data_IF_107764996412
#
_entry.id   IF_107764996412
#
_cell.length_a   1.000
_cell.length_b   1.000
_cell.length_c   1.000
_cell.angle_alpha   90.00
_cell.angle_beta   90.00
_cell.angle_gamma   90.00
#
_symmetry.space_group_name_H-M   'P 1'
#
loop_
_entity.id
_entity.type
_entity.pdbx_description
1 polymer ?
#
# COMPACT_ATOMS: atom_id res chain seq x y z
N UNK A 1 5.39 25.44 10.48
CA UNK A 1 6.69 25.04 10.06
C UNK A 1 6.49 23.69 9.28
N UNK A 2 5.34 22.45 9.77
CA UNK A 2 5.76 21.06 8.71
C UNK A 2 5.23 21.57 7.43
N UNK A 3 4.04 22.65 7.43
CA UNK A 3 3.87 22.88 5.77
C UNK A 3 5.01 23.20 5.00
N UNK A 4 6.06 23.93 5.60
CA UNK A 4 7.51 24.68 4.92
C UNK A 4 7.92 23.86 4.42
N UNK A 5 8.19 22.89 5.55
CA UNK A 5 9.24 21.26 5.34
C UNK A 5 8.52 20.95 3.83
N UNK A 6 7.42 20.29 3.73
CA UNK A 6 6.64 20.02 2.80
C UNK A 6 6.69 20.41 0.88
N UNK A 7 6.65 22.07 1.29
CA UNK A 7 7.12 22.94 0.34
C UNK A 7 8.18 23.11 -0.28
N UNK A 8 9.15 23.09 0.87
CA UNK A 8 10.66 22.88 0.87
C UNK A 8 10.95 21.65 0.45
N UNK A 9 11.07 20.52 0.42
CA UNK A 9 11.17 18.88 -0.12
C UNK A 9 10.58 19.28 -1.17
N UNK A 10 9.13 19.50 -1.79
CA UNK A 10 8.91 19.54 -3.02
C UNK A 10 9.42 20.46 -4.12
N UNK A 11 9.92 21.57 -3.54
CA UNK A 11 10.86 22.48 -4.51
C UNK A 11 11.98 21.46 -4.54
N UNK A 12 12.85 21.20 -3.74
CA UNK A 12 14.33 20.40 -3.63
C UNK A 12 13.98 19.12 -4.51
N UNK A 13 12.83 18.42 -4.64
CA UNK A 13 12.96 17.15 -5.60
C UNK A 13 13.27 17.56 -7.23
N UNK A 14 12.24 18.74 -7.60
CA UNK A 14 12.06 19.10 -8.66
C UNK A 14 13.33 19.15 -9.66
N UNK A 15 14.61 19.79 -9.09
CA UNK A 15 15.75 19.61 -10.23
C UNK A 15 16.37 18.21 -10.21
N UNK A 16 15.62 17.03 -9.19
CA UNK A 16 16.17 15.56 -9.71
C UNK A 16 15.45 15.28 -10.37
N UNK A 17 14.44 15.56 -10.53
CA UNK A 17 12.92 15.07 -11.36
C UNK A 17 13.47 15.15 -13.10
N UNK A 18 13.95 16.65 -13.47
CA UNK A 18 14.33 17.21 -14.30
C UNK A 18 15.85 16.21 -15.23
N UNK A 19 16.95 16.11 -13.85
CA UNK A 19 17.75 15.02 -14.47
C UNK A 19 17.40 13.91 -14.19
N UNK A 20 16.90 13.24 -14.24
CA UNK A 20 16.21 11.76 -13.85
C UNK A 20 14.45 11.83 -13.43
N UNK A 21 13.96 11.20 -14.40
CA UNK A 21 12.49 11.55 -14.56
C UNK A 21 12.00 10.00 -13.37
N UNK A 22 12.90 9.12 -13.34
CA UNK A 22 12.26 8.17 -12.30
C UNK A 22 12.20 8.81 -10.75
N UNK A 23 13.29 9.77 -10.41
CA UNK A 23 12.85 10.56 -8.81
C UNK A 23 11.90 10.80 -8.95
N UNK A 24 11.12 11.30 -9.73
CA UNK A 24 9.79 11.82 -9.87
C UNK A 24 8.95 10.56 -9.29
N UNK A 25 8.76 9.55 -10.28
CA UNK A 25 7.81 8.31 -9.77
C UNK A 25 7.92 7.69 -7.59
N UNK A 26 9.31 7.65 -7.85
CA UNK A 26 9.69 7.71 -6.56
C UNK A 26 8.70 8.82 -5.80
N UNK A 27 9.38 9.97 -5.46
CA UNK A 27 8.64 10.94 -5.17
C UNK A 27 6.66 10.87 -4.94
N UNK A 28 6.49 10.49 -6.12
CA UNK A 28 4.93 10.04 -6.03
C UNK A 28 4.58 8.82 -5.12
N UNK A 29 5.79 7.98 -5.43
CA UNK A 29 5.44 6.91 -4.22
C UNK A 29 5.16 6.79 -2.85
N UNK A 30 6.59 8.21 -2.75
CA UNK A 30 6.78 8.39 -1.14
C UNK A 30 5.26 8.84 -0.85
N UNK A 31 4.94 9.71 -1.50
CA UNK A 31 3.58 10.79 -0.77
C UNK A 31 2.28 10.01 -1.00
N UNK A 32 2.35 9.30 -2.38
CA UNK A 32 1.41 8.26 -2.20
C UNK A 32 0.84 7.55 -0.82
N UNK A 33 1.84 6.91 -0.52
CA UNK A 33 1.79 5.68 0.43
C UNK A 33 2.08 6.66 1.41
N UNK A 34 2.98 7.24 1.93
CA UNK A 34 3.21 7.96 2.73
C UNK A 34 2.04 9.41 3.76
N UNK A 35 1.28 9.72 2.75
CA UNK A 35 1.18 10.97 2.54
C UNK A 35 1.49 11.36 3.71
N UNK A 36 2.28 12.58 3.96
CA UNK A 36 3.12 13.63 4.63
C UNK A 36 1.85 14.39 5.07
N UNK A 37 1.57 15.15 3.64
CA UNK A 37 0.39 16.25 3.91
C UNK A 37 -0.12 15.71 5.00
N UNK A 38 -0.63 14.52 4.88
CA UNK A 38 -2.17 14.14 6.02
C UNK A 38 -1.30 14.50 7.77
N UNK A 39 -0.35 15.00 7.77
CA UNK A 39 0.31 14.92 9.33
C UNK A 39 0.52 16.37 9.69
N UNK A 40 -0.06 17.36 8.76
CA UNK A 40 0.25 18.80 8.75
C UNK A 40 -1.36 19.34 9.12
N UNK A 41 -1.50 20.43 9.62
CA UNK A 41 -3.06 21.31 9.63
C UNK A 41 -2.97 22.68 9.16
N UNK A 42 -1.94 22.61 7.89
CA UNK A 42 -2.33 23.90 7.24
C UNK A 42 -2.11 24.01 6.00
N UNK A 43 -1.79 24.87 5.19
CA UNK A 43 -2.35 25.01 3.49
C UNK A 43 -1.64 23.37 2.89
N UNK A 44 -0.27 22.90 3.33
CA UNK A 44 -0.21 21.48 2.63
C UNK A 44 -1.29 20.26 2.77
N UNK A 45 -2.26 20.36 3.98
CA UNK A 45 -3.21 19.49 4.13
C UNK A 45 -3.83 18.95 3.27
N UNK A 46 -4.37 20.09 2.39
CA UNK A 46 -5.25 19.71 0.81
C UNK A 46 -4.76 20.08 -0.78
N UNK A 47 -3.25 20.39 -0.15
CA UNK A 47 -2.88 20.71 -1.40
C UNK A 47 -1.94 19.51 -2.32
N UNK A 48 -2.61 19.29 -3.66
CA UNK A 48 -2.54 18.04 -4.16
C UNK A 48 -1.16 18.03 -4.63
N UNK A 49 -0.05 17.26 -3.91
CA UNK A 49 1.22 16.74 -3.90
C UNK A 49 1.41 16.12 -4.99
N UNK A 50 0.78 15.03 -5.27
CA UNK A 50 0.68 14.13 -5.97
C UNK A 50 0.48 14.49 -7.14
N UNK A 51 -0.47 15.42 -7.41
CA UNK A 51 -0.55 15.83 -8.83
C UNK A 51 0.30 16.87 -9.52
N UNK A 52 1.19 17.39 -8.45
CA UNK A 52 2.15 18.26 -8.93
C UNK A 52 3.60 17.41 -9.42
N UNK A 53 3.62 16.10 -8.69
CA UNK A 53 4.65 15.48 -8.77
C UNK A 53 4.45 14.72 -10.37
N UNK A 54 3.33 14.12 -10.66
CA UNK A 54 2.46 13.64 -11.37
C UNK A 54 2.95 14.75 -13.00
N UNK A 55 2.67 16.12 -12.77
CA UNK A 55 2.56 16.75 -13.79
C UNK A 55 3.95 17.27 -13.99
N UNK A 56 4.83 17.47 -13.05
CA UNK A 56 6.33 17.59 -13.37
C UNK A 56 7.30 16.52 -13.97
N UNK A 57 7.17 15.65 -13.45
CA UNK A 57 7.23 13.53 -14.11
C UNK A 57 7.12 13.58 -15.37
N UNK A 58 5.83 13.85 -15.86
CA UNK A 58 5.33 13.69 -17.24
C UNK A 58 6.07 15.09 -18.24
N UNK A 59 5.92 15.80 -17.50
CA UNK A 59 6.96 16.87 -18.39
C UNK A 59 8.36 16.87 -17.98
N UNK A 60 9.13 16.54 -17.33
CA UNK A 60 10.52 15.72 -17.17
C UNK A 60 10.39 14.74 -18.16
N UNK A 61 9.49 13.70 -18.38
CA UNK A 61 9.98 12.23 -19.24
C UNK A 61 9.65 13.00 -20.49
N UNK A 62 8.80 14.19 -20.83
CA UNK A 62 8.67 14.94 -22.43
C UNK A 62 10.00 15.63 -22.86
N UNK A 63 10.42 16.25 -21.87
CA UNK A 63 11.59 16.68 -22.52
C UNK A 63 12.81 16.15 -22.36
N UNK A 64 13.04 15.09 -21.28
CA UNK A 64 14.14 14.22 -21.09
C UNK A 64 14.82 13.57 -22.91
N UNK A 65 15.87 13.38 -23.07
CA UNK A 65 16.14 11.89 -23.89
C UNK A 65 16.26 11.00 -23.53
N UNK A 66 15.83 10.30 -22.23
CA UNK A 66 15.51 9.05 -22.32
C UNK A 66 14.18 8.33 -23.18
N UNK A 67 14.69 7.04 -23.31
CA UNK A 67 13.96 5.67 -23.76
C UNK A 67 12.92 5.88 -23.87
N UNK A 68 11.69 6.00 -24.57
CA UNK A 68 10.19 6.06 -23.72
C UNK A 68 9.31 5.18 -24.09
N UNK A 69 10.06 4.10 -23.93
CA UNK A 69 9.20 3.02 -24.39
C UNK A 69 8.94 2.44 -23.28
N UNK A 70 7.64 1.67 -23.15
CA UNK A 70 6.84 0.82 -22.75
C UNK A 70 7.28 -0.42 -22.68
N UNK A 71 7.82 -1.52 -21.92
CA UNK A 71 8.32 -2.73 -21.64
C UNK A 71 6.44 -3.77 -22.02
N UNK A 72 6.81 -3.94 -23.45
CA UNK A 72 5.59 -4.76 -23.56
C UNK A 72 5.62 -6.20 -22.88
N UNK A 73 5.27 -6.46 -21.59
CA UNK A 73 5.45 -7.94 -20.94
C UNK A 73 4.12 -7.98 -20.95
N UNK A 74 3.53 -9.91 -20.84
CA UNK A 74 2.12 -9.99 -21.19
C UNK A 74 1.82 -9.27 -19.59
N UNK A 75 2.09 -9.04 -18.00
CA UNK A 75 1.90 -8.28 -16.99
C UNK A 75 0.99 -6.97 -17.66
N UNK A 76 1.87 -6.49 -18.55
CA UNK A 76 1.82 -4.91 -18.71
C UNK A 76 0.52 -4.87 -19.72
N UNK A 77 0.35 -5.91 -20.88
CA UNK A 77 -0.79 -5.77 -21.39
C UNK A 77 -2.04 -6.31 -21.31
N UNK A 78 -1.76 -6.59 -19.78
CA UNK A 78 -3.05 -7.17 -18.94
C UNK A 78 -3.38 -6.02 -18.02
N UNK A 79 -2.40 -5.44 -17.94
CA UNK A 79 -2.68 -4.27 -17.03
C UNK A 79 -3.21 -3.04 -17.80
N UNK A 80 -2.67 -3.07 -19.47
CA UNK A 80 -3.47 -1.86 -19.95
C UNK A 80 -4.91 -2.46 -20.63
N UNK A 81 -4.76 -3.75 -20.74
CA UNK A 81 -6.20 -4.30 -21.18
C UNK A 81 -7.68 -4.06 -20.22
N UNK A 82 -6.81 -4.43 -18.79
CA UNK A 82 -7.79 -3.78 -17.61
C UNK A 82 -8.14 -2.34 -17.04
N UNK A 83 -7.23 -1.38 -17.94
CA UNK A 83 -7.14 0.07 -17.60
C UNK A 83 -8.32 0.22 -18.63
N UNK A 84 -8.19 -0.52 -20.32
CA UNK A 84 -9.12 0.09 -21.00
C UNK A 84 -10.62 -0.26 -20.87
N UNK A 85 -10.72 -1.70 -20.00
CA UNK A 85 -11.99 -2.34 -19.54
C UNK A 85 -12.70 -1.50 -18.42
N UNK A 86 -11.69 -1.03 -17.58
CA UNK A 86 -12.71 -0.24 -16.53
C UNK A 86 -13.33 1.10 -17.02
N UNK A 87 -12.31 1.72 -18.42
CA UNK A 87 -12.95 3.59 -19.25
C UNK A 87 -13.91 2.76 -19.88
N UNK A 88 -14.31 1.67 -20.64
CA UNK A 88 -15.41 0.97 -21.45
C UNK A 88 -16.51 1.06 -20.12
N UNK A 89 -16.23 0.10 -19.37
CA UNK A 89 -17.71 -0.12 -18.08
C UNK A 89 -17.83 1.60 -17.57
N UNK A 90 -17.57 2.42 -17.65
CA UNK A 90 -17.66 3.70 -17.32
C UNK A 90 -18.57 4.64 -18.19
N UNK A 91 -18.70 4.08 -19.22
CA UNK A 91 -18.95 5.43 -20.61
C UNK A 91 -20.43 4.17 -20.24
N UNK A 92 -20.14 3.10 -19.96
CA UNK A 92 -21.66 2.67 -19.81
C UNK A 92 -22.58 2.94 -18.33
N UNK A 93 -21.92 3.38 -17.82
CA UNK A 93 -21.88 3.56 -16.18
C UNK A 93 -23.79 3.64 -15.49
N UNK A 94 -23.99 3.12 -14.60
CA UNK A 94 -25.36 2.80 -14.49
C UNK A 94 -25.58 4.45 -13.53
N UNK A 95 -24.46 4.62 -12.74
CA UNK A 95 -24.47 6.54 -11.83
C UNK A 95 -23.07 6.82 -12.31
N UNK A 96 -23.15 7.49 -13.46
CA UNK A 96 -22.71 8.32 -14.48
C UNK A 96 -21.47 9.21 -13.88
N UNK A 97 -21.95 10.11 -13.10
CA UNK A 97 -21.51 10.86 -12.46
C UNK A 97 -20.41 10.12 -10.97
N UNK A 98 -20.94 9.32 -10.10
CA UNK A 98 -19.95 9.09 -9.77
C UNK A 98 -18.67 8.14 -10.49
N UNK A 99 -19.47 7.16 -11.16
CA UNK A 99 -18.49 6.63 -11.94
C UNK A 99 -17.46 7.37 -12.35
N UNK A 100 -17.60 8.81 -13.09
CA UNK A 100 -16.28 9.45 -13.81
C UNK A 100 -15.70 10.33 -12.64
N UNK A 101 -16.23 10.09 -11.67
CA UNK A 101 -15.42 10.57 -10.29
C UNK A 101 -14.17 9.84 -9.97
N UNK A 102 -14.70 8.13 -10.00
CA UNK A 102 -14.08 7.32 -9.42
C UNK A 102 -12.78 6.86 -10.40
N UNK A 103 -13.63 6.68 -11.50
CA UNK A 103 -12.85 6.97 -13.03
C UNK A 103 -11.19 7.73 -12.76
N UNK A 104 -11.77 9.00 -13.09
CA UNK A 104 -10.60 9.96 -12.59
C UNK A 104 -9.86 9.70 -11.56
N UNK A 105 -10.10 9.61 -10.08
CA UNK A 105 -9.18 8.83 -9.84
C UNK A 105 -8.10 7.89 -9.47
N UNK A 106 -8.68 6.63 -10.23
CA UNK A 106 -7.77 5.71 -10.21
C UNK A 106 -6.92 5.60 -11.55
N UNK A 107 -7.15 6.65 -12.59
CA UNK A 107 -6.93 6.98 -13.82
C UNK A 107 -5.49 7.35 -13.80
N UNK A 108 -5.31 8.33 -12.41
CA UNK A 108 -4.29 9.33 -12.69
C UNK A 108 -3.36 7.83 -11.50
N UNK A 109 -3.85 7.37 -10.91
CA UNK A 109 -2.86 6.55 -9.91
C UNK A 109 -2.55 5.29 -11.47
N UNK A 110 -3.48 5.16 -12.09
CA UNK A 110 -2.82 4.22 -13.00
C UNK A 110 -1.96 4.43 -14.44
N UNK A 111 -1.89 6.18 -14.86
CA UNK A 111 -1.48 7.26 -15.40
C UNK A 111 -0.14 6.97 -14.78
N UNK A 112 0.71 7.32 -13.14
CA UNK A 112 1.88 7.04 -12.35
C UNK A 112 2.23 5.45 -12.47
N UNK A 113 1.43 4.10 -12.07
CA UNK A 113 1.50 3.26 -12.68
C UNK A 113 2.52 2.98 -13.92
N UNK A 114 2.18 3.45 -15.20
CA UNK A 114 2.63 3.33 -16.71
C UNK A 114 4.30 4.12 -16.49
N UNK A 115 3.71 5.04 -15.64
CA UNK A 115 5.23 6.26 -15.86
C UNK A 115 6.45 5.46 -15.40
N UNK A 116 5.82 5.09 -14.14
CA UNK A 116 7.05 4.05 -13.19
C UNK A 116 7.52 2.97 -13.92
N UNK A 117 6.64 1.85 -14.62
CA UNK A 117 7.02 1.37 -15.42
C UNK A 117 8.03 1.45 -16.40
N UNK A 118 7.55 2.86 -17.30
CA UNK A 118 8.42 3.51 -18.22
C UNK A 118 9.69 3.96 -17.83
N UNK A 119 10.08 4.20 -16.18
CA UNK A 119 11.08 5.09 -15.73
C UNK A 119 12.00 3.82 -14.69
N UNK A 120 11.72 3.30 -14.24
CA UNK A 120 12.32 1.77 -13.44
C UNK A 120 12.75 1.12 -14.73
N UNK A 121 14.56 1.34 -14.50
CA UNK A 121 14.71 0.32 -15.91
C UNK A 121 16.08 -0.42 -15.42
N UNK A 122 17.01 0.11 -14.37
CA UNK A 122 17.75 -0.59 -13.80
C UNK A 122 17.74 -1.23 -12.37
N UNK A 123 18.32 -2.44 -12.26
CA UNK A 123 17.89 -3.19 -10.80
C UNK A 123 18.53 -1.69 -10.13
N UNK A 124 19.16 -0.92 -9.74
CA UNK A 124 19.13 0.35 -8.81
C UNK A 124 18.06 0.87 -8.45
N UNK A 125 16.80 1.24 -9.81
CA UNK A 125 16.13 1.85 -10.28
C UNK A 125 14.75 0.87 -9.35
N UNK A 126 15.14 -0.76 -9.20
CA UNK A 126 13.88 -1.07 -8.41
C UNK A 126 14.63 -1.33 -7.05
N UNK A 127 15.52 -1.29 -7.03
CA UNK A 127 15.48 -1.20 -5.53
C UNK A 127 15.66 0.29 -4.74
N UNK A 128 15.81 1.67 -5.54
CA UNK A 128 15.14 2.45 -4.71
C UNK A 128 13.73 2.48 -4.92
N UNK A 129 12.99 2.31 -5.26
CA UNK A 129 11.36 2.07 -5.65
C UNK A 129 11.31 1.23 -4.17
N UNK A 130 11.79 -0.16 -4.04
CA UNK A 130 11.47 -1.19 -2.89
C UNK A 130 11.50 -0.17 -1.77
N UNK A 131 13.16 0.40 -1.53
CA UNK A 131 13.80 1.26 -0.47
C UNK A 131 12.76 2.24 0.07
N UNK A 132 11.55 3.07 -1.29
CA UNK A 132 10.96 3.87 -0.98
C UNK A 132 9.50 3.27 -0.39
N UNK A 133 9.20 2.13 -1.31
CA UNK A 133 7.80 1.90 -0.98
C UNK A 133 7.91 1.33 0.75
N UNK A 134 9.07 0.10 1.19
CA UNK A 134 9.20 -0.02 2.26
C UNK A 134 9.45 1.19 3.09
N UNK A 135 9.90 1.91 3.21
CA UNK A 135 10.21 3.27 4.17
C UNK A 135 8.94 4.06 4.61
N UNK A 136 8.19 4.39 2.98
CA UNK A 136 7.07 5.12 3.74
C UNK A 136 5.81 4.22 3.93
N UNK A 137 5.69 3.14 4.09
CA UNK A 137 5.01 2.26 5.14
C UNK A 137 5.21 2.03 6.13
N UNK A 138 6.84 1.60 5.93
CA UNK A 138 7.53 0.99 7.32
C UNK A 138 7.37 2.60 8.18
N UNK A 139 6.90 3.37 7.50
CA UNK A 139 6.68 4.94 8.59
C UNK A 139 5.12 4.58 9.54
N UNK A 140 4.20 4.28 8.87
CA UNK A 140 2.88 3.88 10.18
C UNK A 140 3.03 2.57 10.36
N UNK A 141 4.06 1.53 10.29
CA UNK A 141 4.34 0.91 10.79
C UNK A 141 5.14 1.00 12.55
N UNK A 142 5.81 1.97 12.18
CA UNK A 142 6.78 2.40 13.35
C UNK A 142 5.84 3.30 14.32
N UNK A 143 5.23 3.93 13.89
CA UNK A 143 3.66 4.92 14.53
C UNK A 143 3.24 4.01 15.33
N UNK A 144 2.47 2.95 14.22
CA UNK A 144 1.32 2.06 14.56
C UNK A 144 1.76 1.34 15.99
N UNK A 145 3.22 0.38 15.70
CA UNK A 145 4.13 -0.44 16.39
C UNK A 145 4.12 -0.01 18.09
N UNK A 146 4.58 1.87 17.98
CA UNK A 146 4.98 2.36 18.93
C UNK A 146 3.32 2.69 19.95
N UNK A 147 2.47 3.48 19.03
CA UNK A 147 1.23 3.40 19.75
C UNK A 147 0.70 2.09 20.07
N UNK A 148 0.77 0.46 19.41
CA UNK A 148 0.31 -0.44 20.17
C UNK A 148 0.86 -1.07 21.06
N UNK A 149 2.18 -0.35 21.39
CA UNK A 149 2.74 -0.86 22.68
C UNK A 149 2.00 0.39 23.38
N UNK A 150 2.46 1.34 23.41
CA UNK A 150 1.82 2.18 24.34
C UNK A 150 0.85 1.71 25.06
N UNK A 151 -0.03 1.63 23.91
CA UNK A 151 -1.73 1.42 24.34
C UNK A 151 -1.64 -0.27 25.24
N UNK A 152 -0.67 -1.12 25.41
CA UNK A 152 -1.18 -2.33 26.07
C UNK A 152 -2.02 -3.22 24.44
N UNK A 153 -1.96 -2.69 23.09
CA UNK A 153 -2.85 -3.40 22.15
C UNK A 153 -4.31 -3.20 22.58
N UNK A 154 -4.80 -1.84 23.42
CA UNK A 154 -6.06 -2.16 23.40
C UNK A 154 -6.80 -1.41 22.48
N UNK A 155 -6.42 -0.73 21.51
CA UNK A 155 -6.72 0.68 20.35
C UNK A 155 -6.52 0.12 18.87
N UNK A 156 -7.02 0.72 18.16
CA UNK A 156 -7.11 -0.13 16.65
C UNK A 156 -5.90 0.66 15.95
N UNK A 157 -5.04 0.51 15.43
CA UNK A 157 -4.00 1.16 14.32
C UNK A 157 -5.03 1.48 13.86
N UNK A 158 -4.61 2.55 13.22
CA UNK A 158 -5.21 3.64 11.76
C UNK A 158 -4.62 4.27 11.02
N UNK A 159 -4.89 4.35 9.55
CA UNK A 159 -4.23 5.16 8.86
C UNK A 159 -4.48 6.40 8.75
N UNK A 160 -3.82 7.10 7.92
CA UNK A 160 -3.84 8.97 7.88
C UNK A 160 -5.68 8.99 7.06
N UNK A 161 -5.87 9.68 7.89
CA UNK A 161 -7.67 10.14 7.18
C UNK A 161 -7.61 10.96 5.39
N UNK A 162 -8.57 10.29 4.92
CA UNK A 162 -8.45 10.64 3.33
C UNK A 162 -7.37 10.18 2.48
N UNK A 163 -7.11 8.96 2.83
CA UNK A 163 -5.82 8.12 1.72
C UNK A 163 -6.73 6.86 1.57
N UNK A 164 -6.22 6.27 0.85
CA UNK A 164 -6.31 5.13 0.52
C UNK A 164 -6.51 3.68 1.38
N UNK A 165 -5.44 4.16 2.54
CA UNK A 165 -5.23 3.43 3.54
C UNK A 165 -5.23 3.94 4.84
N UNK A 166 -6.71 4.61 5.06
CA UNK A 166 -7.35 5.20 6.58
C UNK A 166 -7.81 4.20 6.82
N UNK A 167 -8.52 3.29 6.54
CA UNK A 167 -9.11 2.20 7.87
C UNK A 167 -7.95 0.85 7.90
N UNK A 168 -8.29 0.42 9.58
CA UNK A 168 -7.30 -0.68 10.03
C UNK A 168 -7.31 -1.58 8.97
N UNK A 169 -7.90 -2.01 8.11
CA UNK A 169 -8.05 -3.51 7.00
C UNK A 169 -6.85 -3.22 6.19
N UNK A 170 -6.99 -1.94 5.30
CA UNK A 170 -6.25 -1.36 4.55
C UNK A 170 -4.60 -0.96 4.62
N UNK A 171 -4.54 -0.48 5.91
CA UNK A 171 -3.41 0.08 6.32
C UNK A 171 -2.01 -1.20 6.74
N UNK A 172 -2.85 -2.31 7.40
CA UNK A 172 -2.72 -3.25 8.32
C UNK A 172 -2.27 -4.80 6.47
N UNK A 173 -3.08 -4.61 5.80
CA UNK A 173 -2.40 -5.20 4.49
C UNK A 173 -1.00 -4.73 3.75
N UNK A 174 -1.19 -3.47 3.62
CA UNK A 174 0.15 -2.38 3.36
C UNK A 174 0.92 -3.09 4.12
N UNK A 175 0.88 -2.88 5.73
CA UNK A 175 1.98 -3.20 6.54
C UNK A 175 2.93 -4.70 6.04
N UNK A 176 1.70 -5.62 6.27
CA UNK A 176 1.77 -7.27 5.63
C UNK A 176 2.57 -7.02 4.55
N UNK A 177 2.28 -6.22 3.55
CA UNK A 177 3.22 -6.38 1.81
C UNK A 177 4.01 -5.86 2.34
N UNK A 178 4.51 -4.69 3.24
CA UNK A 178 5.54 -4.00 3.28
C UNK A 178 6.85 -4.93 3.62
N UNK A 179 6.38 -6.00 4.88
CA UNK A 179 6.84 -6.75 5.89
C UNK A 179 8.58 -7.08 4.89
N UNK A 180 8.00 -7.90 3.88
CA UNK A 180 8.99 -8.70 2.80
C UNK A 180 10.15 -7.67 2.77
N UNK A 181 10.03 -6.30 1.99
CA UNK A 181 10.47 -5.01 1.76
C UNK A 181 11.36 -4.40 2.53
N UNK A 182 10.82 -4.96 3.98
CA UNK A 182 11.70 -4.27 5.66
C UNK A 182 12.64 -5.36 5.73
N UNK A 183 12.50 -6.21 5.62
CA UNK A 183 13.57 -7.51 5.48
C UNK A 183 14.52 -7.32 4.90
N UNK A 184 14.02 -6.97 3.41
CA UNK A 184 15.10 -6.67 2.47
C UNK A 184 16.37 -5.53 2.36
N UNK A 185 15.61 -4.52 3.07
CA UNK A 185 16.34 -3.19 3.76
C UNK A 185 17.09 -3.63 4.51
N UNK A 186 17.15 -5.15 5.60
CA UNK A 186 18.16 -5.56 6.46
C UNK A 186 19.26 -6.46 5.79
N UNK A 187 19.49 -6.48 4.70
CA UNK A 187 20.38 -7.09 3.65
C UNK A 187 21.05 -6.01 2.85
N UNK A 188 20.29 -5.08 2.52
CA UNK A 188 20.74 -3.60 2.07
C UNK A 188 21.84 -3.03 3.01
N UNK A 189 21.58 -2.67 4.05
CA UNK A 189 22.22 -2.02 5.44
C UNK A 189 23.09 -2.11 5.14
N UNK A 190 24.07 -1.19 5.06
CA UNK A 190 25.98 -1.19 4.92
C UNK A 190 26.67 -0.83 6.51
N UNK A 191 25.69 -0.78 7.37
CA UNK A 191 26.24 -0.60 8.75
C UNK A 191 25.25 -0.86 10.06
N UNK A 192 26.19 -1.89 10.70
CA UNK A 192 25.52 -2.59 11.89
C UNK A 192 24.30 -1.77 13.03
N UNK A 193 24.45 -0.43 12.47
CA UNK A 193 23.27 1.08 13.70
C UNK A 193 22.09 0.70 12.05
N UNK A 194 22.40 0.95 10.79
CA UNK A 194 21.28 0.63 10.26
C UNK A 194 20.06 -0.16 9.75
N UNK A 195 20.98 -1.22 9.85
CA UNK A 195 20.14 -2.90 10.30
C UNK A 195 19.64 -2.71 11.16
N UNK A 196 20.41 -2.52 12.52
CA UNK A 196 19.34 -2.66 13.58
C UNK A 196 18.32 -1.99 13.69
N UNK A 197 18.38 -0.77 13.33
CA UNK A 197 17.11 0.20 12.88
C UNK A 197 15.81 -0.37 11.77
N UNK A 198 16.56 -1.20 10.74
CA UNK A 198 15.89 -2.00 9.71
C UNK A 198 15.22 -3.04 10.49
N UNK A 199 15.74 -3.62 11.22
CA UNK A 199 15.19 -4.68 12.31
C UNK A 199 13.66 -4.46 13.09
N UNK A 200 14.01 -3.06 14.07
CA UNK A 200 13.35 -2.26 14.40
C UNK A 200 12.24 -2.02 13.80
N UNK A 201 11.72 -1.44 12.78
CA UNK A 201 11.52 -0.97 12.26
C UNK A 201 10.84 -2.11 11.31
N UNK A 202 10.81 -3.24 11.33
CA UNK A 202 10.26 -4.43 10.59
C UNK A 202 9.26 -5.01 11.88
N UNK A 203 9.93 -5.07 12.69
CA UNK A 203 9.76 -5.63 14.46
C UNK A 203 8.22 -4.81 14.57
N UNK A 204 8.75 -3.38 14.51
CA UNK A 204 7.36 -2.38 14.85
C UNK A 204 6.21 -2.42 13.99
N UNK A 205 6.83 -2.65 12.44
CA UNK A 205 5.54 -3.06 12.02
C UNK A 205 4.60 -4.33 11.72
N UNK A 206 4.97 -5.05 11.81
CA UNK A 206 5.01 -6.69 12.42
C UNK A 206 3.55 -6.05 13.58
N UNK A 207 4.41 -5.51 14.48
CA UNK A 207 3.24 -5.30 15.94
C UNK A 207 2.05 -4.49 15.16
N UNK A 208 2.54 -3.40 14.68
CA UNK A 208 1.24 -2.63 14.45
C UNK A 208 0.45 -3.29 13.07
N UNK A 209 0.69 -4.23 12.66
CA UNK A 209 -0.09 -5.22 11.78
C UNK A 209 -1.25 -6.14 12.78
N UNK A 210 -0.26 -6.15 13.49
CA UNK A 210 -1.14 -7.02 14.66
C UNK A 210 -2.51 -6.11 15.29
N UNK A 211 -1.54 -4.99 15.95
CA UNK A 211 -2.49 -4.13 16.86
C UNK A 211 -3.62 -3.60 15.70
N UNK A 212 -4.12 -3.79 14.60
CA UNK A 212 -4.89 -3.31 13.47
C UNK A 212 -6.01 -3.86 13.71
N UNK A 213 -5.80 -4.95 14.22
CA UNK A 213 -6.93 -5.61 14.50
C UNK A 213 -8.17 -6.61 12.97
N UNK A 214 -7.20 -6.27 12.46
CA UNK A 214 -7.71 -7.01 11.00
C UNK A 214 -7.65 -8.39 10.61
N UNK A 215 -8.65 -8.88 10.94
CA UNK A 215 -8.66 -10.91 10.32
C UNK A 215 -7.92 -10.59 8.91
N UNK A 216 -8.27 -10.18 8.23
CA UNK A 216 -7.95 -9.91 6.54
C UNK A 216 -5.77 -9.92 6.95
N UNK A 217 -5.47 -9.05 7.40
CA UNK A 217 -3.99 -8.92 7.58
C UNK A 217 -3.34 -10.21 8.21
N UNK A 218 -4.45 -10.82 9.41
CA UNK A 218 -3.70 -12.20 10.20
C UNK A 218 -3.95 -13.11 8.84
N UNK A 219 -5.16 -13.46 7.85
CA UNK A 219 -5.10 -13.98 6.98
C UNK A 219 -4.12 -14.04 6.13
N UNK A 220 -3.18 -12.88 5.58
CA UNK A 220 -2.31 -12.29 4.13
C UNK A 220 -1.49 -12.74 4.93
N UNK A 221 -0.80 -12.36 6.44
CA UNK A 221 0.12 -12.65 7.09
C UNK A 221 0.81 -14.26 7.45
N UNK A 222 -1.09 -14.60 7.23
CA UNK A 222 0.16 -16.42 7.54
C UNK A 222 0.41 -17.13 6.15
N UNK A 223 -0.29 -16.47 5.10
CA UNK A 223 0.13 -17.03 4.03
C UNK A 223 1.05 -16.52 3.11
N UNK A 224 1.41 -15.32 3.50
CA UNK A 224 2.99 -14.81 3.41
C UNK A 224 3.92 -15.37 3.96
N UNK A 225 3.96 -15.61 5.48
CA UNK A 225 4.28 -17.10 6.22
C UNK A 225 4.58 -18.31 5.36
N UNK A 226 3.84 -18.78 5.12
CA UNK A 226 3.44 -20.07 4.95
C UNK A 226 4.47 -20.53 3.46
N UNK A 227 4.78 -19.19 2.33
CA UNK A 227 4.87 -19.29 1.19
C UNK A 227 6.78 -18.93 1.61
N UNK A 228 7.24 -17.73 2.79
CA UNK A 228 8.34 -17.71 3.22
C UNK A 228 9.17 -19.33 3.60
N UNK A 229 8.23 -19.70 4.08
CA UNK A 229 8.48 -21.10 4.93
C UNK A 229 8.95 -21.81 3.86
N UNK A 230 8.00 -22.42 3.09
CA UNK A 230 8.14 -23.25 1.75
C UNK A 230 9.58 -22.64 1.01
N UNK A 231 9.92 -21.49 1.05
CA UNK A 231 10.89 -21.48 0.37
C UNK A 231 11.95 -21.13 1.28
N UNK A 232 12.19 -21.48 2.26
CA UNK A 232 13.38 -21.19 3.17
C UNK A 232 13.80 -22.52 3.07
N UNK A 233 15.83 -22.11 2.93
CA UNK A 233 16.55 -22.89 3.23
C UNK A 233 16.18 -23.80 4.39
N UNK A 234 15.64 -23.35 5.39
CA UNK A 234 15.81 -24.02 6.55
C UNK A 234 14.73 -24.45 6.80
N UNK A 235 13.90 -25.33 6.73
CA UNK A 235 12.40 -25.58 6.59
C UNK A 235 12.34 -26.37 8.14
N UNK A 236 13.21 -26.80 9.10
CA UNK A 236 12.70 -26.90 10.49
C UNK A 236 12.48 -26.20 10.79
N UNK A 237 13.74 -25.08 11.47
CA UNK A 237 14.37 -23.86 11.72
C UNK A 237 13.01 -22.95 11.70
N UNK A 238 12.64 -22.68 10.30
CA UNK A 238 12.11 -21.41 10.44
C UNK A 238 10.51 -22.09 10.88
N UNK A 239 10.24 -23.38 10.48
CA UNK A 239 8.47 -23.78 11.06
C UNK A 239 8.86 -23.77 12.84
N UNK A 240 9.74 -24.44 13.36
CA UNK A 240 9.71 -24.05 15.14
C UNK A 240 9.81 -22.69 15.46
N UNK A 241 10.20 -21.70 14.69
CA UNK A 241 10.12 -20.35 14.62
C UNK A 241 8.90 -19.88 14.81
N UNK A 242 7.99 -20.37 13.79
CA UNK A 242 7.20 -20.15 13.69
C UNK A 242 5.91 -20.69 14.27
N UNK A 243 6.00 -21.90 14.81
CA UNK A 243 5.33 -22.39 15.67
C UNK A 243 5.38 -22.10 17.05
N UNK A 244 6.66 -21.85 17.77
CA UNK A 244 6.69 -20.77 18.63
C UNK A 244 6.66 -19.35 19.49
N UNK A 245 6.68 -18.78 17.92
CA UNK A 245 6.31 -17.64 18.44
C UNK A 245 4.25 -17.15 18.14
N UNK A 246 4.01 -17.70 16.99
CA UNK A 246 2.22 -17.50 16.96
C UNK A 246 1.64 -17.23 18.54
N UNK A 247 1.55 -18.43 19.11
CA UNK A 247 1.29 -18.43 20.53
C UNK A 247 1.62 -17.59 21.58
N UNK A 248 2.93 -17.13 21.44
CA UNK A 248 3.27 -15.77 22.51
C UNK A 248 2.67 -14.47 21.64
N UNK A 249 2.58 -14.41 20.30
CA UNK A 249 1.73 -13.33 19.85
C UNK A 249 0.38 -13.23 20.42
N UNK A 250 -0.43 -14.00 20.32
CA UNK A 250 -2.15 -14.98 20.53
C UNK A 250 -2.26 -14.45 22.45
N UNK A 251 -1.12 -15.01 22.85
CA UNK A 251 -1.28 -14.68 24.35
C UNK A 251 -1.02 -13.33 24.82
N UNK A 252 -0.29 -12.73 24.23
CA UNK A 252 0.31 -11.32 24.71
C UNK A 252 -1.13 -10.66 24.04
N UNK A 253 -2.06 -10.54 23.69
CA UNK A 253 -2.91 -9.96 22.66
C UNK A 253 -4.18 -9.61 23.98
N UNK A 254 -4.49 -8.23 23.81
CA UNK A 254 -5.84 -8.43 24.95
C UNK A 254 -7.41 -9.06 24.47
N UNK A 255 -8.27 -9.17 25.47
CA UNK A 255 -9.45 -10.01 25.28
C UNK A 255 -10.45 -9.66 24.23
N UNK A 256 -10.30 -8.35 24.59
CA UNK A 256 -10.89 -7.88 23.08
C UNK A 256 -10.31 -7.81 21.65
N UNK A 257 -9.05 -8.51 21.44
CA UNK A 257 -8.44 -8.77 20.23
C UNK A 257 -8.60 -10.29 19.77
N UNK A 258 -8.81 -10.96 20.75
CA UNK A 258 -9.14 -12.33 21.01
C UNK A 258 -10.63 -13.08 20.49
N UNK A 259 -11.57 -11.75 21.26
CA UNK A 259 -12.71 -11.74 21.18
C UNK A 259 -13.41 -11.26 19.63
N UNK A 260 -12.57 -10.66 18.59
CA UNK A 260 -13.02 -9.76 17.16
C UNK A 260 -12.22 -11.38 16.66
N UNK A 261 -11.25 -11.89 17.05
CA UNK A 261 -10.41 -13.12 16.04
C UNK A 261 -11.69 -14.52 16.28
N UNK A 262 -12.13 -14.48 17.30
CA UNK A 262 -13.10 -15.52 17.46
C UNK A 262 -14.79 -15.26 17.05
N UNK A 263 -15.24 -14.12 16.03
CA UNK A 263 -16.08 -13.60 15.61
C UNK A 263 -16.01 -14.03 14.27
N UNK A 264 -15.01 -14.29 13.59
CA UNK A 264 -14.56 -15.70 12.24
C UNK A 264 -15.77 -16.65 12.23
N UNK A 265 -16.15 -17.37 13.48
CA UNK A 265 -16.51 -18.68 13.57
C UNK A 265 -18.19 -18.20 13.21
N UNK A 266 -18.79 -16.80 13.87
CA UNK A 266 -20.45 -16.44 13.36
C UNK A 266 -20.04 -14.93 12.53
N UNK A 267 -19.72 -15.61 11.17
CA UNK A 267 -19.58 -14.96 10.30
C UNK A 267 -20.69 -14.22 9.59
N UNK A 268 -21.89 -14.53 9.82
CA UNK A 268 -23.12 -14.70 9.55
C UNK A 268 -23.74 -13.27 10.42
N UNK A 269 -23.10 -12.95 11.50
CA UNK A 269 -22.98 -11.62 12.40
C UNK A 269 -22.57 -10.75 12.13
N UNK A 270 -21.41 -10.74 11.30
CA UNK A 270 -20.12 -9.75 10.90
C UNK A 270 -20.75 -8.94 10.25
N UNK A 271 -20.72 -8.08 9.98
CA UNK A 271 -21.17 -6.89 9.19
C UNK A 271 -20.25 -6.47 8.35
N UNK A 272 -18.90 -6.96 8.73
CA UNK A 272 -17.68 -6.56 7.43
C UNK A 272 -17.44 -7.95 6.68
N UNK A 273 -17.80 -9.21 6.96
CA UNK A 273 -17.98 -10.16 6.08
C UNK A 273 -18.71 -10.26 5.40
N UNK A 274 -20.30 -10.26 6.20
CA UNK A 274 -21.81 -9.74 5.39
C UNK A 274 -21.33 -9.09 3.68
N UNK A 275 -20.86 -7.89 4.33
CA UNK A 275 -20.91 -6.47 3.29
C UNK A 275 -19.70 -7.43 2.43
N UNK A 276 -18.80 -8.52 2.74
CA UNK A 276 -17.96 -8.47 1.19
C UNK A 276 -18.76 -9.93 0.85
N UNK A 277 -19.60 -10.40 1.10
CA UNK A 277 -19.92 -11.39 0.93
C UNK A 277 -21.00 -11.42 -0.39
N UNK A 278 -21.93 -9.79 0.60
CA UNK A 278 -22.98 -9.48 -0.25
C UNK A 278 -22.36 -8.50 -1.68
N UNK A 279 -21.16 -8.19 -1.72
CA UNK A 279 -20.76 -7.20 -2.57
C UNK A 279 -20.24 -8.43 -3.73
N UNK A 280 -19.99 -9.54 -3.01
CA UNK A 280 -19.30 -10.59 -4.35
C UNK A 280 -20.68 -10.93 -5.01
N UNK A 281 -21.92 -11.14 -4.27
CA UNK A 281 -23.30 -12.04 -5.03
C UNK A 281 -23.80 -11.00 -5.83
N UNK A 282 -23.83 -9.39 -5.31
CA UNK A 282 -24.08 -8.20 -6.19
C UNK A 282 -23.17 -7.93 -7.44
N UNK A 283 -21.80 -7.92 -7.30
CA UNK A 283 -21.14 -8.16 -8.85
C UNK A 283 -20.97 -9.45 -9.92
N UNK A 284 -21.38 -10.63 -9.40
CA UNK A 284 -21.75 -11.60 -10.26
C UNK A 284 -23.08 -11.58 -10.49
N UNK A 285 -24.17 -10.86 -10.21
CA UNK A 285 -25.39 -10.45 -10.90
C UNK A 285 -25.53 -9.49 -11.42
N UNK A 286 -24.80 -8.58 -11.68
CA UNK A 286 -24.44 -7.67 -12.17
C UNK A 286 -23.57 -7.63 -13.29
N UNK A 287 -22.89 -8.27 -13.10
CA UNK A 287 -21.81 -9.15 -14.83
C UNK A 287 -22.93 -10.36 -15.82
N UNK A 288 -23.91 -10.75 -14.59
CA UNK A 288 -24.56 -11.80 -15.66
C UNK A 288 -26.17 -10.59 -16.22
N UNK A 289 -26.22 -9.60 -15.67
CA UNK A 289 -27.03 -8.81 -16.58
C UNK A 289 -26.48 -7.69 -16.78
N UNK A 290 -25.64 -7.73 -17.24
CA UNK A 290 -24.70 -6.17 -17.85
C UNK A 290 -23.41 -6.80 -18.47
N UNK A 291 -23.52 -7.32 -19.50
CA UNK A 291 -21.84 -8.02 -19.42
C UNK A 291 -20.81 -6.90 -19.80
N UNK A 292 -21.12 -5.75 -20.12
CA UNK A 292 -21.04 -4.69 -20.22
C UNK A 292 -19.79 -4.13 -18.75
N UNK A 293 -20.69 -4.47 -17.79
CA UNK A 293 -20.52 -3.90 -16.21
C UNK A 293 -21.05 -2.64 -15.59
N UNK A 294 -21.49 -2.49 -14.88
CA UNK A 294 -22.19 -1.43 -14.28
C UNK A 294 -21.68 -0.12 -14.10
N UNK A 295 -20.03 0.14 -14.34
CA UNK A 295 -19.06 1.19 -14.23
C UNK A 295 -18.82 1.07 -12.57
N UNK A 296 -18.29 2.21 -12.03
CA UNK A 296 -17.99 2.77 -10.70
C UNK A 296 -18.93 2.90 -10.02
N UNK A 297 -19.41 3.00 -8.77
CA UNK A 297 -19.60 3.63 -7.76
C UNK A 297 -21.94 2.69 -8.27
N UNK A 298 -21.73 1.47 -8.77
CA UNK A 298 -22.93 1.00 -8.65
C UNK A 298 -23.27 0.06 -7.44
N UNK A 299 -22.67 -0.26 -6.75
CA UNK A 299 -22.54 -0.76 -5.02
C UNK A 299 -22.73 -0.08 -4.14
#
# INVERSE_FOLDING_TARGET
MRDAILFLALLGVIPFIFKRPVVGALAYACVGLMNPHRLTYGPAYDFPFAMVLCCVTLFSLLVSREKKKIPMSGAVLVLLTFVTWMSVTALFAQEPVIAWLEWNRVMKTMLMIVITIMTVRTVNDVKALAVVVALSLGFWGFKGGIFTVLSGGHSRVLGPGGSYISDNNTLALAMVTALPLLVFLITLAPTKWLKRTAIALALLTAIAAIGSYSRGAMLGGASMLFFLWLKSRSKVTTGIALILVAPLILFAMPEQWSGRMASIDNYQEDESAMGRINAWHFAVNVANALPQGGGFGVF
#
